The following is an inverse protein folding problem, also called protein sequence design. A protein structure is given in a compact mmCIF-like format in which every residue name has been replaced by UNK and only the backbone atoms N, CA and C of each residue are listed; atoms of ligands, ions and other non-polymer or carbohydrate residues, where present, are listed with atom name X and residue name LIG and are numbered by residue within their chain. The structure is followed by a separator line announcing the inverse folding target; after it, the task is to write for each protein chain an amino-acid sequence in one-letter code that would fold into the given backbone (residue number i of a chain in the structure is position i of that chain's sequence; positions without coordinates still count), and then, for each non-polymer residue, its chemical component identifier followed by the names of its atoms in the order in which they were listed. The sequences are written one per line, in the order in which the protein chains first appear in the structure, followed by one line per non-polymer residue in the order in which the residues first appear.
data_IF_540680305161
#
_entry.id   IF_540680305161
#
_cell.length_a   1.000
_cell.length_b   1.000
_cell.length_c   1.000
_cell.angle_alpha   90.00
_cell.angle_beta   90.00
_cell.angle_gamma   90.00
#
_symmetry.space_group_name_H-M   'P 1'
#
loop_
_entity.id
_entity.type
_entity.pdbx_description
1 polymer ?
#
# COMPACT_ATOMS: atom_id res chain seq x y z
N UNK A 1 -1.59 -11.40 -0.83
CA UNK A 1 -1.68 -11.14 0.54
C UNK A 1 -1.07 -9.32 1.15
N UNK A 2 -0.76 -8.51 0.03
CA UNK A 2 -1.14 -7.12 0.29
C UNK A 2 -2.20 -6.47 0.72
N UNK A 3 -3.57 -7.09 0.31
CA UNK A 3 -4.44 -6.52 1.28
C UNK A 3 -4.46 -6.99 2.58
N UNK A 4 -3.80 -8.06 3.32
CA UNK A 4 -3.48 -8.32 4.77
C UNK A 4 -2.63 -7.37 5.04
N UNK A 5 -1.50 -6.95 4.31
CA UNK A 5 -0.15 -5.63 5.07
C UNK A 5 -1.50 -4.50 5.26
N UNK A 6 -2.10 -4.29 4.29
CA UNK A 6 -2.70 -2.92 4.17
C UNK A 6 -4.08 -2.53 5.28
N UNK A 7 -4.70 -4.15 5.42
CA UNK A 7 -5.47 -3.98 6.89
C UNK A 7 -4.47 -3.91 7.76
N UNK A 8 -3.32 -4.71 8.34
CA UNK A 8 -2.09 -4.00 9.27
C UNK A 8 -1.75 -2.98 9.65
N UNK A 9 -1.71 -2.41 8.46
CA UNK A 9 -1.02 -1.06 8.24
C UNK A 9 -1.95 0.46 8.49
N UNK A 10 -3.42 -0.18 8.03
CA UNK A 10 -4.57 0.63 8.70
C UNK A 10 -4.82 0.70 10.03
N UNK A 11 -4.89 -0.86 10.80
CA UNK A 11 -4.69 -0.83 12.21
C UNK A 11 -3.77 -0.32 12.96
N UNK A 12 -2.66 0.01 12.48
CA UNK A 12 -1.58 0.68 13.46
C UNK A 12 -1.98 2.50 12.79
N UNK A 13 -2.65 2.71 12.43
CA UNK A 13 -3.04 4.38 12.11
C UNK A 13 -2.38 4.66 10.83
N UNK A 14 -1.32 3.83 9.91
CA UNK A 14 -0.93 4.36 8.44
C UNK A 14 -1.78 4.58 7.68
N UNK A 15 -1.81 5.67 7.31
CA UNK A 15 -2.52 6.12 5.79
C UNK A 15 -1.98 5.11 4.53
N UNK A 16 -2.25 4.89 4.03
CA UNK A 16 -2.25 4.42 2.44
C UNK A 16 -3.03 5.31 1.53
N UNK A 17 -2.35 5.29 0.25
CA UNK A 17 -2.75 5.73 -0.77
C UNK A 17 -3.81 5.10 -1.61
N UNK A 18 -4.77 5.40 -1.48
CA UNK A 18 -5.97 4.56 -1.88
C UNK A 18 -6.08 4.66 -3.79
N UNK A 19 -5.53 6.00 -4.06
CA UNK A 19 -5.70 6.15 -5.29
C UNK A 19 -4.27 5.57 -6.22
N UNK A 20 -3.17 5.19 -5.77
CA UNK A 20 -2.22 4.60 -5.86
C UNK A 20 -1.96 3.29 -5.92
N UNK A 21 -3.69 2.56 -6.15
CA UNK A 21 -3.45 1.17 -6.06
C UNK A 21 -3.30 0.74 -7.34
N UNK A 22 -2.04 -0.22 -7.71
CA UNK A 22 -1.61 -0.66 -8.90
C UNK A 22 -2.37 -2.13 -8.87
N UNK A 23 -3.06 -2.71 -9.81
CA UNK A 23 -3.58 -4.14 -9.95
C UNK A 23 -2.91 -4.42 -11.01
N UNK A 24 -2.45 -5.92 -11.05
CA UNK A 24 -2.16 -6.75 -12.34
C UNK A 24 -3.78 -7.23 -13.35
N UNK A 25 -3.07 -7.84 -13.99
CA UNK A 25 -3.93 -8.83 -15.47
C UNK A 25 -5.03 -9.51 -14.24
N UNK A 26 -4.76 -9.30 -13.51
CA UNK A 26 -5.50 -10.72 -12.91
C UNK A 26 -7.11 -10.24 -12.01
N UNK A 27 -6.62 -8.81 -12.02
CA UNK A 27 -7.25 -8.00 -10.91
C UNK A 27 -6.58 -7.76 -9.39
N UNK A 28 -5.31 -8.74 -9.14
CA UNK A 28 -5.08 -8.38 -7.61
C UNK A 28 -4.11 -7.33 -7.50
N UNK A 29 -4.12 -6.66 -6.56
CA UNK A 29 -3.58 -5.37 -5.90
C UNK A 29 -2.01 -6.07 -5.80
N UNK A 30 -0.93 -5.84 -6.76
CA UNK A 30 0.30 -5.62 -6.54
C UNK A 30 1.10 -4.48 -5.87
N UNK A 31 0.75 -3.36 -5.73
CA UNK A 31 1.30 -2.00 -5.34
C UNK A 31 0.15 -1.36 -4.78
N UNK A 32 0.64 -0.36 -3.78
CA UNK A 32 0.20 0.80 -3.35
C UNK A 32 0.96 1.41 -2.41
N UNK A 33 0.92 2.59 -2.63
CA UNK A 33 2.21 4.00 -1.76
C UNK A 33 1.39 3.99 -0.62
N UNK A 34 2.13 4.79 0.23
CA UNK A 34 1.82 5.02 1.92
C UNK A 34 1.47 6.63 1.50
N UNK A 35 0.12 7.07 2.32
CA UNK A 35 -0.30 8.73 1.97
C UNK A 35 1.28 9.44 3.16
N UNK A 36 1.80 8.74 4.16
CA UNK A 36 2.60 9.55 4.44
C UNK A 36 4.05 9.45 4.18
N UNK A 37 5.03 10.28 4.00
CA UNK A 37 6.37 10.38 3.83
C UNK A 37 7.15 10.17 4.92
N UNK A 38 7.44 9.62 5.72
CA UNK A 38 7.89 8.92 7.14
C UNK A 38 9.40 9.79 6.49
N UNK A 39 10.22 10.56 7.40
CA UNK A 39 11.26 11.09 7.38
C UNK A 39 11.38 11.65 5.33
N UNK A 40 10.76 12.09 4.78
CA UNK A 40 10.98 12.88 3.54
C UNK A 40 11.01 11.07 2.64
N UNK A 41 10.70 10.12 2.93
CA UNK A 41 10.66 9.03 1.85
C UNK A 41 9.50 8.54 1.35
N UNK A 42 9.11 8.20 0.25
CA UNK A 42 8.12 7.51 -0.72
C UNK A 42 8.22 6.71 -0.56
N UNK A 43 7.17 5.86 0.35
CA UNK A 43 7.65 4.16 0.98
C UNK A 43 6.22 3.94 -0.15
N UNK A 44 6.27 2.57 -0.73
CA UNK A 44 5.18 1.49 -1.62
C UNK A 44 4.97 0.39 -0.75
N UNK A 45 4.22 -0.03 -1.30
CA UNK A 45 4.04 -1.54 -0.24
C UNK A 45 3.96 -2.70 -1.75
N UNK A 46 4.86 -2.99 -2.15
CA UNK A 46 4.65 -4.00 -3.57
C UNK A 46 4.77 -5.58 -2.82
N UNK A 47 3.76 -6.33 -3.75
CA UNK A 47 4.09 -7.73 -3.47
C UNK A 47 4.43 -8.40 -5.09
N UNK A 48 5.89 -8.82 -4.82
CA UNK A 48 6.68 -9.79 -5.63
C UNK A 48 6.58 -10.86 -5.12
#
# INVERSE_FOLDING_TARGET
YIERAIAHFKLRGIALDENSRKYNDAGKLTTIYFADEPGGFALHLTQI
#
